data_IF_681922747676
#
_entry.id   IF_681922747676
#
_cell.length_a   1.000
_cell.length_b   1.000
_cell.length_c   1.000
_cell.angle_alpha   90.00
_cell.angle_beta   90.00
_cell.angle_gamma   90.00
#
_symmetry.space_group_name_H-M   'P 1'
#
loop_
_entity.id
_entity.type
_entity.pdbx_description
1 polymer ?
#
# COMPACT_ATOMS: atom_id res chain seq x y z
N UNK A 1 3.57 -2.29 -6.89
CA UNK A 1 3.60 -3.98 -6.23
C UNK A 1 3.48 -3.40 -4.72
N UNK A 2 4.79 -3.04 -4.03
CA UNK A 2 5.08 -2.75 -2.28
C UNK A 2 3.49 -2.11 -1.85
N UNK A 3 2.86 -1.35 -2.68
CA UNK A 3 1.82 -1.30 -2.18
C UNK A 3 0.72 -1.94 -1.84
N UNK A 4 0.40 -2.43 -3.23
CA UNK A 4 -0.56 -3.89 -3.40
C UNK A 4 -0.76 -5.02 -2.18
N UNK A 5 0.52 -5.08 -1.88
CA UNK A 5 0.65 -5.87 -0.81
C UNK A 5 0.07 -5.61 0.40
N UNK A 6 0.59 -4.63 0.90
CA UNK A 6 0.43 -3.95 1.87
C UNK A 6 -1.33 -3.42 2.27
N UNK A 7 -2.02 -3.12 0.94
CA UNK A 7 -3.30 -3.11 0.97
C UNK A 7 -4.12 -4.22 0.63
N UNK A 8 -3.58 -5.27 0.31
CA UNK A 8 -4.06 -6.89 0.19
C UNK A 8 -4.92 -7.14 -1.24
N UNK A 9 -4.41 -5.99 -2.04
CA UNK A 9 -4.71 -6.04 -3.53
C UNK A 9 -4.13 -6.41 -4.17
N UNK A 10 -2.80 -7.30 -3.51
CA UNK A 10 -1.56 -7.99 -4.55
C UNK A 10 -2.03 -9.37 -5.69
N UNK A 11 -1.89 -9.18 -6.57
CA UNK A 11 -2.69 -10.46 -7.51
C UNK A 11 -1.91 -11.43 -7.49
N UNK A 12 -0.57 -11.41 -7.35
CA UNK A 12 0.44 -12.38 -7.45
C UNK A 12 0.28 -14.08 -6.59
N UNK A 13 -0.20 -14.77 -7.69
CA UNK A 13 -0.94 -15.96 -6.62
C UNK A 13 0.30 -17.20 -6.18
N UNK A 14 1.56 -16.83 -6.66
CA UNK A 14 3.02 -17.80 -6.19
C UNK A 14 2.77 -18.83 -7.46
N UNK A 15 4.02 -18.94 -7.77
CA UNK A 15 4.64 -19.78 -8.55
C UNK A 15 4.48 -21.45 -8.36
N UNK A 16 4.80 -21.79 -7.04
CA UNK A 16 4.72 -22.57 -6.67
C UNK A 16 3.99 -22.99 -5.13
N UNK A 17 3.83 -23.96 -4.66
CA UNK A 17 3.59 -24.03 -3.53
C UNK A 17 4.13 -23.33 -1.81
N UNK A 18 5.30 -23.32 -2.14
CA UNK A 18 6.39 -22.25 -1.14
C UNK A 18 5.39 -20.85 -1.52
N UNK A 19 5.60 -20.55 -2.56
CA UNK A 19 5.36 -19.02 -2.76
C UNK A 19 4.01 -18.17 -1.91
N UNK A 20 3.17 -19.45 -2.16
CA UNK A 20 1.45 -19.45 -1.74
C UNK A 20 1.32 -18.95 -0.49
N UNK A 21 2.32 -20.09 0.21
CA UNK A 21 2.78 -20.19 2.32
C UNK A 21 3.24 -18.84 2.37
N UNK A 22 4.41 -18.32 1.47
CA UNK A 22 5.02 -17.46 1.69
C UNK A 22 3.73 -15.82 2.11
N UNK A 23 3.29 -16.38 0.48
CA UNK A 23 2.63 -14.64 0.27
C UNK A 23 1.19 -14.97 1.44
N UNK A 24 0.71 -15.95 1.81
CA UNK A 24 -0.46 -15.98 2.76
C UNK A 24 0.40 -15.95 4.34
N UNK A 25 1.74 -16.27 4.43
CA UNK A 25 2.22 -15.61 6.47
C UNK A 25 2.15 -14.26 5.72
N UNK A 26 2.52 -13.24 4.79
CA UNK A 26 2.97 -12.24 4.94
C UNK A 26 1.57 -11.16 4.85
N UNK A 27 0.53 -12.08 4.43
CA UNK A 27 -0.89 -11.19 4.41
C UNK A 27 -1.44 -11.48 5.31
N UNK A 28 -1.77 -12.63 6.26
CA UNK A 28 -1.79 -13.32 7.72
C UNK A 28 -1.25 -12.11 8.92
N UNK A 29 0.17 -11.82 8.69
CA UNK A 29 0.86 -11.30 9.66
C UNK A 29 0.87 -9.45 9.39
N UNK A 30 0.25 -9.01 8.21
CA UNK A 30 -0.21 -8.04 8.09
C UNK A 30 -1.48 -7.92 8.25
N UNK A 31 -2.55 -8.70 8.30
CA UNK A 31 -3.49 -8.59 9.15
C UNK A 31 -3.58 -8.14 10.41
N UNK A 32 -2.85 -9.61 11.07
CA UNK A 32 -3.09 -9.86 12.60
C UNK A 32 -2.58 -8.29 13.11
N UNK A 33 -1.54 -7.83 12.54
CA UNK A 33 -0.90 -6.50 12.65
C UNK A 33 -1.51 -5.84 13.29
N UNK A 34 -2.49 -4.82 11.69
CA UNK A 34 -3.38 -3.95 11.39
C UNK A 34 -4.65 -4.23 13.05
N UNK A 35 -5.26 -5.07 12.51
CA UNK A 35 -5.87 -6.00 13.84
C UNK A 35 -5.79 -5.32 15.32
N UNK A 36 -4.23 -5.90 15.29
CA UNK A 36 -3.62 -5.62 16.64
C UNK A 36 -3.52 -4.09 16.95
N UNK A 37 -3.41 -3.02 16.38
CA UNK A 37 -3.05 -1.92 15.79
C UNK A 37 -4.40 -0.97 15.83
N UNK A 38 -5.13 -1.39 15.48
CA UNK A 38 -7.00 -0.76 15.50
C UNK A 38 -7.16 -1.58 17.21
N UNK A 39 -7.28 -2.82 17.31
CA UNK A 39 -7.85 -3.15 18.97
C UNK A 39 -6.97 -2.10 20.32
N UNK A 40 -5.99 -1.63 19.69
CA UNK A 40 -5.51 -1.43 20.83
C UNK A 40 -5.72 0.31 20.90
N UNK A 41 -6.10 0.72 19.82
CA UNK A 41 -6.67 2.04 19.52
C UNK A 41 -7.58 2.41 19.96
N UNK A 42 -8.76 1.31 19.91
CA UNK A 42 -10.36 1.33 20.40
C UNK A 42 -10.34 0.08 21.58
N UNK A 43 -9.71 0.53 22.20
CA UNK A 43 -9.53 -0.68 23.65
C UNK A 43 -11.07 -0.73 24.25
N UNK A 44 -11.65 0.15 24.46
CA UNK A 44 -12.69 0.31 25.10
C UNK A 44 -13.76 0.16 24.45
N UNK A 45 -13.60 -0.19 23.36
CA UNK A 45 -15.07 -0.48 22.39
C UNK A 45 -14.74 -1.80 21.60
N UNK A 46 -13.67 -2.75 21.76
CA UNK A 46 -13.56 -3.63 21.09
C UNK A 46 -14.58 -4.68 21.72
N UNK A 47 -14.72 -4.98 22.73
CA UNK A 47 -15.42 -6.27 24.10
C UNK A 47 -17.02 -6.28 22.74
N UNK A 48 -17.75 -5.34 23.07
CA UNK A 48 -18.96 -5.36 22.42
C UNK A 48 -19.02 -5.99 20.98
N UNK A 49 -17.67 -5.15 20.16
CA UNK A 49 -17.43 -5.77 18.65
C UNK A 49 -17.18 -7.16 18.74
N UNK A 50 -16.46 -8.09 19.64
CA UNK A 50 -16.31 -9.33 19.53
C UNK A 50 -17.68 -10.20 19.09
N UNK A 51 -18.46 -9.62 19.67
CA UNK A 51 -20.15 -10.34 19.84
C UNK A 51 -20.53 -10.00 18.78
N UNK A 52 -20.27 -9.33 17.93
CA UNK A 52 -20.98 -8.59 16.78
C UNK A 52 -21.48 -9.22 15.70
N UNK A 53 -22.86 -9.18 15.32
CA UNK A 53 -23.76 -9.64 14.28
C UNK A 53 -22.85 -9.86 13.23
N UNK A 54 -23.22 -10.59 11.81
CA UNK A 54 -22.28 -10.76 10.67
C UNK A 54 -21.80 -9.71 9.79
N UNK A 55 -23.12 -8.42 9.84
CA UNK A 55 -22.92 -7.20 9.18
C UNK A 55 -22.18 -6.04 10.24
N UNK A 56 -22.06 -6.53 11.26
CA UNK A 56 -20.70 -5.71 11.96
C UNK A 56 -19.20 -6.08 11.37
N UNK A 57 -19.42 -7.26 11.40
CA UNK A 57 -18.09 -8.21 10.93
C UNK A 57 -17.64 -7.71 9.65
N UNK A 58 -18.74 -7.84 8.68
CA UNK A 58 -18.14 -7.32 7.32
C UNK A 58 -18.16 -5.44 7.21
N UNK A 59 -18.25 -5.09 8.06
CA UNK A 59 -18.22 -3.50 8.60
C UNK A 59 -16.93 -3.25 8.51
N UNK A 60 -16.80 -4.02 9.69
CA UNK A 60 -15.26 -3.98 10.37
C UNK A 60 -13.96 -4.33 9.20
N UNK A 61 -14.36 -5.34 8.37
CA UNK A 61 -13.63 -6.14 7.40
C UNK A 61 -13.17 -4.98 6.69
N UNK A 62 -14.38 -4.03 5.91
CA UNK A 62 -14.81 -2.71 5.06
C UNK A 62 -13.51 -1.51 5.62
N UNK A 63 -13.67 -1.27 7.02
CA UNK A 63 -13.12 -0.56 7.80
C UNK A 63 -11.48 -1.23 7.90
N UNK A 64 -10.96 -2.30 7.88
CA UNK A 64 -9.74 -2.78 7.83
C UNK A 64 -9.07 -2.57 6.38
N UNK A 65 -9.68 -2.59 5.55
CA UNK A 65 -9.24 -2.29 3.91
C UNK A 65 -8.67 -0.35 3.92
N UNK A 66 -10.23 0.12 4.41
CA UNK A 66 -9.79 1.23 4.15
C UNK A 66 -8.24 1.79 5.04
N UNK A 67 -8.56 1.64 6.00
CA UNK A 67 -7.27 1.62 7.04
C UNK A 67 -6.14 1.52 6.11
N UNK A 68 -5.72 0.20 5.57
CA UNK A 68 -4.96 -0.19 4.69
C UNK A 68 -4.23 0.60 4.31
N UNK A 69 -5.62 1.09 3.10
CA UNK A 69 -5.11 2.36 2.11
C UNK A 69 -4.80 3.86 2.32
N UNK A 70 -5.29 3.91 3.40
CA UNK A 70 -5.05 5.23 4.18
C UNK A 70 -3.80 5.41 4.98
N UNK A 71 -3.48 4.61 5.79
CA UNK A 71 -1.96 4.36 6.31
C UNK A 71 -0.66 3.99 5.12
N UNK A 72 -1.68 3.31 4.13
CA UNK A 72 0.23 3.48 2.87
C UNK A 72 -0.04 4.86 2.45
N UNK A 73 -1.15 5.41 2.21
CA UNK A 73 -0.85 7.11 1.65
C UNK A 73 -0.25 7.64 2.96
N UNK A 74 -0.28 7.76 4.05
CA UNK A 74 0.20 8.46 4.90
C UNK A 74 1.55 8.43 5.28
N UNK A 75 2.02 7.23 5.04
CA UNK A 75 3.25 6.75 5.01
C UNK A 75 4.00 7.50 3.93
N UNK A 76 3.75 7.12 2.42
CA UNK A 76 4.18 7.46 1.29
C UNK A 76 4.40 8.85 1.18
N UNK A 77 3.10 9.38 1.84
CA UNK A 77 2.85 11.34 1.78
C UNK A 77 4.18 11.65 2.95
N UNK A 78 4.50 11.47 3.81
CA UNK A 78 5.16 11.48 4.82
C UNK A 78 6.66 11.22 4.80
N UNK A 79 6.76 10.24 3.88
CA UNK A 79 8.31 9.86 3.28
C UNK A 79 8.58 10.58 2.42
N UNK A 80 7.76 11.19 1.49
CA UNK A 80 7.47 11.29 -0.32
C UNK A 80 8.63 10.09 -0.51
N UNK A 81 8.43 8.74 -0.25
CA UNK A 81 8.47 7.43 -0.91
C UNK A 81 10.02 7.13 -0.27
N UNK A 82 11.18 8.69 0.08
CA UNK A 82 12.54 8.12 0.39
C UNK A 82 12.92 6.91 0.50
N UNK A 83 12.36 5.70 0.89
CA UNK A 83 13.00 4.70 1.52
C UNK A 83 12.99 4.11 -0.10
N UNK A 84 12.31 4.61 -1.21
CA UNK A 84 12.13 3.32 -1.91
C UNK A 84 13.46 4.20 -3.19
N UNK A 85 13.97 5.44 -2.89
CA UNK A 85 14.25 6.78 -3.78
C UNK A 85 15.61 6.44 -3.49
N UNK A 86 16.19 5.87 -2.24
CA UNK A 86 17.57 6.80 -1.55
C UNK A 86 18.60 6.18 -2.48
N UNK A 87 18.53 5.36 -2.98
CA UNK A 87 19.62 4.31 -3.16
C UNK A 87 19.87 4.59 -4.84
N UNK A 88 18.77 5.19 -5.51
CA UNK A 88 18.34 5.45 -7.30
C UNK A 88 19.66 6.49 -7.75
N UNK A 89 20.63 6.29 -8.63
CA UNK A 89 21.89 7.07 -8.83
C UNK A 89 21.46 6.79 -10.25
N UNK A 90 22.13 7.97 -10.97
CA UNK A 90 22.09 8.11 -12.54
C UNK A 90 20.58 7.67 -13.59
N UNK A 91 19.62 7.95 -12.76
CA UNK A 91 18.51 7.66 -13.36
C UNK A 91 17.29 8.70 -13.24
N UNK A 92 16.06 8.71 -13.57
CA UNK A 92 15.08 9.97 -13.86
C UNK A 92 14.16 9.07 -13.97
N UNK A 93 13.07 9.89 -13.41
CA UNK A 93 11.53 9.32 -13.83
C UNK A 93 11.09 10.23 -14.98
N UNK A 94 10.65 9.51 -15.87
CA UNK A 94 9.62 10.41 -17.05
C UNK A 94 8.40 9.97 -17.46
N UNK A 95 7.49 11.04 -17.78
CA UNK A 95 6.10 10.76 -18.13
C UNK A 95 6.39 11.94 -18.94
N UNK A 96 4.98 11.66 -20.19
CA UNK A 96 4.62 12.14 -20.97
C UNK A 96 3.59 13.19 -20.81
N UNK A 97 3.60 14.50 -20.81
CA UNK A 97 2.60 15.28 -20.26
C UNK A 97 1.24 15.51 -21.02
N UNK A 98 -0.08 16.20 -20.94
CA UNK A 98 -1.11 16.78 -21.80
C UNK A 98 -0.89 17.07 -22.76
N UNK A 99 0.35 17.75 -22.89
CA UNK A 99 0.72 19.01 -23.66
C UNK A 99 1.20 18.39 -25.51
N UNK A 100 1.41 16.94 -25.08
CA UNK A 100 1.56 16.33 -26.62
C UNK A 100 3.05 15.55 -25.99
N UNK A 101 3.49 14.72 -27.37
CA UNK A 101 4.35 14.58 -27.48
C UNK A 101 6.43 14.95 -26.93
N UNK A 102 6.27 16.34 -27.07
CA UNK A 102 6.96 17.03 -26.92
C UNK A 102 7.35 17.57 -25.73
N UNK A 103 6.47 17.36 -24.84
CA UNK A 103 5.98 18.22 -23.12
C UNK A 103 6.55 16.52 -22.26
N UNK A 104 7.71 16.13 -22.31
CA UNK A 104 7.89 15.27 -21.20
C UNK A 104 8.59 15.86 -19.50
N UNK A 105 7.75 15.59 -19.12
CA UNK A 105 8.32 15.51 -17.46
C UNK A 105 9.69 14.87 -17.34
N UNK A 106 10.97 15.58 -16.53
CA UNK A 106 11.89 14.99 -16.29
C UNK A 106 12.32 15.14 -14.87
N UNK A 107 11.47 14.09 -13.51
CA UNK A 107 12.41 14.47 -12.26
C UNK A 107 13.29 13.66 -11.88
N UNK A 108 14.37 13.96 -11.42
CA UNK A 108 15.70 13.28 -10.90
C UNK A 108 14.81 13.17 -9.30
N UNK A 109 14.37 11.80 -8.89
CA UNK A 109 14.37 10.90 -7.55
C UNK A 109 15.47 11.03 -7.10
N UNK A 110 15.98 11.50 -6.39
CA UNK A 110 17.13 11.44 -5.04
C UNK A 110 16.54 11.30 -3.57
N UNK A 111 17.46 10.78 -2.94
CA UNK A 111 17.03 10.23 -1.03
C UNK A 111 16.52 11.74 -0.87
N UNK A 112 17.14 13.13 -1.00
CA UNK A 112 16.60 14.62 -0.65
C UNK A 112 16.09 15.28 -1.83
N UNK A 113 15.12 14.66 -2.82
CA UNK A 113 14.31 15.31 -3.21
C UNK A 113 13.28 14.30 -3.36
N UNK A 114 11.98 15.32 -2.61
CA UNK A 114 10.45 15.03 -2.33
C UNK A 114 9.51 14.45 -3.55
N UNK A 115 9.71 15.20 -4.77
CA UNK A 115 9.32 15.11 -6.18
C UNK A 115 8.99 13.86 -6.72
N UNK A 116 9.62 12.88 -6.46
CA UNK A 116 9.30 11.83 -7.03
C UNK A 116 7.84 11.06 -7.26
N UNK A 117 7.35 11.24 -8.20
CA UNK A 117 5.94 10.83 -8.54
C UNK A 117 5.57 9.25 -8.11
N UNK A 118 5.15 9.31 -7.27
CA UNK A 118 4.31 7.77 -7.20
C UNK A 118 3.05 7.47 -7.80
N UNK A 119 2.60 7.54 -8.70
CA UNK A 119 1.40 7.73 -9.68
C UNK A 119 1.19 6.34 -10.19
N UNK A 120 2.38 5.63 -9.91
CA UNK A 120 1.85 3.73 -10.55
C UNK A 120 1.13 3.35 -8.98
N UNK A 121 1.45 3.75 -7.85
CA UNK A 121 0.41 2.84 -7.10
C UNK A 121 -0.85 3.20 -7.00
N UNK A 122 -1.07 4.00 -7.51
CA UNK A 122 -2.98 4.31 -7.82
C UNK A 122 -3.39 3.73 -9.39
N UNK A 123 -2.42 3.17 -9.79
CA UNK A 123 -2.91 2.22 -11.42
C UNK A 123 -3.32 0.72 -10.79
N UNK A 124 -3.89 0.61 -10.92
CA UNK A 124 -4.82 -1.22 -10.98
C UNK A 124 -3.58 -2.03 -11.58
N UNK A 125 -2.99 -3.17 -10.66
CA UNK A 125 -2.17 -4.35 -10.84
C UNK A 125 -2.08 -4.35 -12.21
N UNK A 126 -3.48 -4.78 -12.76
CA UNK A 126 -3.08 -5.54 -13.98
C UNK A 126 -3.00 -4.53 -15.23
N UNK A 127 -3.03 -3.33 -14.99
CA UNK A 127 -2.70 -1.75 -16.17
C UNK A 127 -1.37 -1.69 -15.57
N UNK A 128 -0.46 -2.01 -14.87
CA UNK A 128 0.79 -1.56 -14.29
C UNK A 128 2.42 -2.18 -15.21
#
# INVERSE_FOLDING_TARGET
DIGDIVRGKDLFRGYNEIDREQKKKIQDNLKNNFQRNILRIVEDEWEELANATKTLQTMMLQIFIKLREDWWDAKLKRSNGKAITCNVHGSYYFRQTCNGPKSQLKITCRCDHSLCPHILQYVPQYLR
#
